data_IF_853308500909
#
_entry.id   IF_853308500909
#
_cell.length_a   1.000
_cell.length_b   1.000
_cell.length_c   1.000
_cell.angle_alpha   90.00
_cell.angle_beta   90.00
_cell.angle_gamma   90.00
#
_symmetry.space_group_name_H-M   'P 1'
#
loop_
_entity.id
_entity.type
_entity.pdbx_description
1 polymer ?
#
# COMPACT_ATOMS: atom_id res chain seq x y z
N UNK A 1 -7.58 1.89 -5.11
CA UNK A 1 -7.03 3.10 -5.78
C UNK A 1 -6.41 4.37 -4.71
N UNK A 2 -5.16 4.05 -4.49
CA UNK A 2 -4.54 5.13 -3.36
C UNK A 2 -3.42 6.04 -4.29
N UNK A 3 -3.40 7.64 -4.26
CA UNK A 3 -2.94 8.40 -4.43
C UNK A 3 -1.43 8.11 -3.92
N UNK A 4 -0.49 8.64 -4.97
CA UNK A 4 0.97 8.50 -4.22
C UNK A 4 1.75 9.96 -4.22
N UNK A 5 2.11 9.91 -2.89
CA UNK A 5 3.23 11.22 -2.72
C UNK A 5 4.68 10.60 -2.35
N UNK A 6 5.88 11.31 -3.34
CA UNK A 6 6.92 11.11 -3.20
C UNK A 6 6.96 9.32 -3.41
N UNK A 7 6.55 8.49 -4.54
CA UNK A 7 6.08 7.32 -4.45
C UNK A 7 5.83 6.51 -3.78
N UNK A 8 5.08 6.91 -2.80
CA UNK A 8 5.32 5.71 -1.46
C UNK A 8 3.29 5.92 -0.80
N UNK A 9 3.42 4.36 -0.73
CA UNK A 9 2.11 4.40 0.64
C UNK A 9 2.46 3.79 1.80
N UNK A 10 1.17 4.31 2.39
CA UNK A 10 1.45 3.86 3.89
C UNK A 10 0.17 2.99 4.21
N UNK A 11 0.26 2.10 5.15
CA UNK A 11 -0.52 1.35 5.51
C UNK A 11 -0.45 1.02 7.28
N UNK A 12 -2.42 1.49 7.66
CA UNK A 12 -2.11 1.64 9.03
C UNK A 12 -2.73 0.62 9.38
N UNK A 13 -2.31 -0.53 10.75
CA UNK A 13 -3.48 -1.16 11.54
C UNK A 13 -3.76 -0.48 12.54
N UNK A 14 -5.59 -0.40 12.76
CA UNK A 14 -6.19 -0.13 14.26
C UNK A 14 -5.76 -0.77 15.37
N UNK A 15 -5.89 -2.48 14.89
CA UNK A 15 -6.07 -3.18 16.45
C UNK A 15 -5.19 -4.49 16.18
N UNK A 16 -4.96 -4.97 17.33
CA UNK A 16 -4.13 -6.15 17.20
C UNK A 16 -2.95 -6.24 16.27
N UNK A 17 -2.53 -6.97 16.25
CA UNK A 17 -1.65 -7.32 14.59
C UNK A 17 -1.61 -7.90 14.02
N UNK A 18 -1.06 -7.58 12.65
CA UNK A 18 -1.04 -8.21 11.35
C UNK A 18 -0.26 -8.10 10.37
N UNK A 19 -0.11 -9.14 10.03
CA UNK A 19 0.79 -9.41 8.27
C UNK A 19 0.15 -8.74 7.50
N UNK A 20 0.60 -7.93 6.74
CA UNK A 20 0.36 -7.19 5.51
C UNK A 20 1.11 -7.88 4.45
N UNK A 21 0.12 -7.54 3.31
CA UNK A 21 0.80 -7.70 1.57
C UNK A 21 0.37 -6.89 0.80
N UNK A 22 0.80 -6.64 -0.07
CA UNK A 22 0.49 -5.81 -1.21
C UNK A 22 0.92 -6.14 -2.42
N UNK A 23 -0.04 -6.09 -3.27
CA UNK A 23 0.15 -6.65 -4.87
C UNK A 23 -0.33 -5.52 -5.41
N UNK A 24 0.58 -5.01 -6.22
CA UNK A 24 0.32 -4.01 -7.30
C UNK A 24 -0.45 -4.16 -8.66
N UNK A 25 -2.00 -3.76 -9.07
CA UNK A 25 -2.01 -4.33 -10.41
C UNK A 25 -1.88 -3.15 -11.89
N UNK A 26 -1.80 -2.17 -11.50
CA UNK A 26 -1.68 -0.96 -12.14
C UNK A 26 -1.25 0.03 -11.79
N UNK A 27 -0.82 1.20 -11.92
CA UNK A 27 -0.53 3.10 -11.84
C UNK A 27 -0.69 3.69 -12.99
N UNK A 28 -1.35 5.22 -12.27
CA UNK A 28 -1.99 6.24 -13.23
C UNK A 28 -1.03 7.13 -13.00
N UNK A 29 -0.62 7.76 -14.47
CA UNK A 29 0.22 8.47 -15.12
C UNK A 29 -0.79 10.09 -15.43
N UNK A 30 -0.05 11.56 -15.15
CA UNK A 30 -0.80 12.27 -15.75
C UNK A 30 -0.91 12.68 -17.24
N UNK A 31 -1.76 12.91 -17.88
CA UNK A 31 -2.24 12.77 -19.19
C UNK A 31 -3.46 13.92 -19.49
N UNK A 32 -2.92 15.38 -19.88
CA UNK A 32 -3.43 16.36 -20.15
C UNK A 32 -4.47 16.68 -18.36
N UNK A 33 -5.49 16.94 -19.24
CA UNK A 33 -6.73 17.15 -18.37
C UNK A 33 -7.53 15.67 -17.39
N UNK A 34 -6.80 14.68 -18.25
CA UNK A 34 -7.11 13.13 -17.31
C UNK A 34 -6.21 12.30 -16.64
N UNK A 35 -6.26 11.07 -16.78
CA UNK A 35 -4.91 10.22 -16.25
C UNK A 35 -5.23 8.80 -17.11
N UNK A 36 -3.96 8.18 -17.50
CA UNK A 36 -3.78 7.02 -17.86
C UNK A 36 -3.06 6.37 -16.96
N UNK A 37 -4.47 5.02 -17.24
CA UNK A 37 -4.21 3.65 -16.82
C UNK A 37 -2.93 3.13 -17.50
N UNK A 38 -2.11 2.24 -16.42
CA UNK A 38 -1.34 1.30 -16.85
C UNK A 38 -0.98 0.33 -16.19
N UNK A 39 -1.75 -1.47 -16.80
CA UNK A 39 -1.64 -2.06 -16.51
C UNK A 39 0.01 -2.49 -16.23
N UNK A 40 0.30 -3.37 -15.20
CA UNK A 40 1.64 -4.18 -14.70
C UNK A 40 1.61 -5.78 -14.44
N UNK A 41 -0.15 -6.01 -14.43
CA UNK A 41 -0.39 -7.36 -13.72
C UNK A 41 -0.09 -7.25 -12.37
N UNK A 42 -0.64 -8.43 -11.25
CA UNK A 42 -0.22 -8.43 -9.94
C UNK A 42 1.05 -8.70 -9.87
N UNK A 43 1.45 -7.68 -9.15
CA UNK A 43 3.23 -8.09 -9.01
C UNK A 43 3.74 -7.66 -7.38
N UNK A 44 3.94 -8.57 -6.55
CA UNK A 44 3.84 -8.46 -5.30
C UNK A 44 5.26 -7.50 -4.62
N UNK A 45 5.11 -5.99 -4.28
CA UNK A 45 5.46 -4.98 -3.57
C UNK A 45 6.07 -5.44 -2.26
N UNK A 46 5.13 -5.87 -1.63
CA UNK A 46 4.90 -5.74 0.05
C UNK A 46 4.52 -7.04 0.72
N UNK A 47 5.63 -7.84 1.89
CA UNK A 47 5.27 -8.97 2.07
C UNK A 47 5.79 -8.50 3.88
N UNK A 48 5.18 -8.58 4.92
CA UNK A 48 6.20 -8.14 6.11
C UNK A 48 6.03 -9.17 6.91
N UNK A 49 5.49 -10.38 6.40
CA UNK A 49 6.27 -11.71 6.61
C UNK A 49 7.56 -12.24 5.96
N UNK A 50 7.92 -11.49 5.37
CA UNK A 50 9.37 -11.99 4.59
C UNK A 50 10.40 -10.71 4.94
N UNK A 51 10.06 -9.56 5.02
CA UNK A 51 10.80 -8.11 4.92
C UNK A 51 10.92 -7.59 3.34
N UNK A 52 10.05 -8.37 2.32
CA UNK A 52 9.73 -7.51 0.91
C UNK A 52 9.37 -6.27 1.02
N UNK A 53 9.89 -5.89 -0.18
CA UNK A 53 9.53 -4.15 -0.09
C UNK A 53 10.10 -3.42 1.03
N UNK A 54 11.63 -3.77 1.28
CA UNK A 54 12.49 -2.91 2.15
C UNK A 54 11.68 -2.57 3.67
N UNK A 55 10.69 -3.59 4.36
CA UNK A 55 9.78 -3.21 5.49
C UNK A 55 10.33 -4.38 6.24
N UNK A 56 9.84 -3.59 7.61
CA UNK A 56 10.28 -4.65 8.67
C UNK A 56 9.63 -5.97 8.62
N UNK A 57 10.33 -7.27 9.02
CA UNK A 57 10.20 -8.68 8.81
C UNK A 57 9.03 -8.64 10.10
N UNK A 58 8.32 -7.96 10.56
CA UNK A 58 7.27 -8.15 11.54
C UNK A 58 6.01 -7.90 11.12
N UNK A 59 4.97 -8.09 12.16
CA UNK A 59 3.70 -8.18 12.34
C UNK A 59 3.65 -6.60 12.45
N UNK A 60 2.86 -5.77 11.97
CA UNK A 60 1.90 -4.51 12.32
C UNK A 60 1.31 -4.22 13.20
N UNK A 61 1.48 -3.77 14.03
CA UNK A 61 1.24 -3.87 15.69
C UNK A 61 -0.05 -3.26 15.53
N UNK A 62 -0.90 -2.74 16.73
CA UNK A 62 -2.28 -1.71 16.69
C UNK A 62 -1.69 -0.35 17.15
N UNK A 63 -2.24 0.51 16.55
CA UNK A 63 -1.65 2.20 15.72
C UNK A 63 -0.77 2.21 14.93
N UNK A 64 -0.41 0.60 14.44
CA UNK A 64 1.07 1.11 14.04
C UNK A 64 1.20 1.06 12.31
N UNK A 65 2.08 1.74 11.17
CA UNK A 65 2.61 2.22 10.22
C UNK A 65 3.35 1.34 9.63
N UNK A 66 3.04 0.50 7.77
CA UNK A 66 4.08 0.32 7.31
C UNK A 66 4.45 1.24 6.16
N UNK A 67 5.27 1.69 5.90
CA UNK A 67 5.40 2.21 4.42
C UNK A 67 5.79 1.57 3.38
N UNK A 68 5.17 1.89 1.89
CA UNK A 68 6.09 0.55 1.19
C UNK A 68 6.40 1.71 -0.26
N UNK A 69 7.82 1.84 -0.40
CA UNK A 69 8.16 2.34 -1.84
C UNK A 69 7.33 1.83 -2.89
N UNK A 70 7.12 2.06 -3.88
CA UNK A 70 5.86 1.97 -5.33
C UNK A 70 6.75 2.29 -6.24
N UNK A 71 7.20 3.82 -6.24
CA UNK A 71 7.39 4.55 -7.55
C UNK A 71 8.92 3.16 -7.38
N UNK A 72 9.64 3.34 -8.78
CA UNK A 72 10.65 3.22 -9.42
C UNK A 72 11.14 1.69 -9.07
N UNK A 73 9.96 0.49 -8.80
CA UNK A 73 10.21 -0.90 -8.14
C UNK A 73 9.26 -1.46 -9.44
N UNK A 74 9.79 -2.45 -9.65
CA UNK A 74 8.64 -3.72 -10.39
C UNK A 74 8.39 -3.51 -11.92
N UNK A 75 9.04 -2.48 -12.38
CA UNK A 75 8.04 -1.39 -13.94
C UNK A 75 6.98 -0.82 -13.35
N UNK A 76 6.98 0.13 -12.15
CA UNK A 76 6.71 1.53 -12.15
C UNK A 76 8.03 2.46 -12.38
N UNK A 77 7.36 3.45 -13.04
CA UNK A 77 8.15 4.65 -13.19
C UNK A 77 8.66 5.07 -11.95
N UNK A 78 10.23 5.62 -11.66
CA UNK A 78 10.49 6.46 -10.45
C UNK A 78 9.61 7.56 -10.58
N UNK A 79 9.33 8.58 -11.36
CA UNK A 79 8.25 9.60 -11.33
C UNK A 79 7.49 9.31 -12.29
N UNK A 80 6.43 10.33 -12.55
CA UNK A 80 5.02 10.62 -13.05
C UNK A 80 4.16 9.74 -12.76
N UNK A 81 4.12 9.36 -11.80
CA UNK A 81 2.80 8.19 -11.29
C UNK A 81 2.37 9.51 -10.16
N UNK A 82 1.05 8.83 -10.35
CA UNK A 82 -0.19 10.25 -9.60
C UNK A 82 -0.67 9.34 -8.74
N UNK A 83 -0.95 7.77 -9.15
CA UNK A 83 -1.93 6.98 -8.05
C UNK A 83 -1.60 5.60 -8.26
N UNK A 84 -1.56 4.59 -7.60
CA UNK A 84 -1.59 3.19 -7.80
C UNK A 84 -2.82 2.67 -7.08
N UNK A 85 -3.17 1.20 -8.08
CA UNK A 85 -4.27 0.32 -8.32
C UNK A 85 -3.41 -0.98 -7.28
N UNK A 86 -3.66 -1.13 -5.47
CA UNK A 86 -3.08 -2.03 -4.81
C UNK A 86 -4.09 -3.10 -4.57
N UNK A 87 -3.99 -4.29 -4.67
CA UNK A 87 -4.52 -5.31 -4.11
C UNK A 87 -3.82 -5.39 -2.49
N UNK A 88 -4.63 -5.82 -1.48
CA UNK A 88 -4.18 -5.32 -0.13
C UNK A 88 -5.01 -7.08 0.65
N UNK A 89 -3.88 -7.13 1.37
CA UNK A 89 -4.20 -8.76 2.08
C UNK A 89 -3.76 -8.65 3.52
N UNK A 90 -4.66 -9.01 4.62
CA UNK A 90 -4.31 -8.94 5.82
C UNK A 90 -4.04 -10.36 6.32
N UNK A 91 -3.29 -11.34 6.90
CA UNK A 91 -3.23 -12.74 7.67
C UNK A 91 -2.59 -12.64 8.47
N UNK A 92 -2.65 -13.27 9.38
CA UNK A 92 -2.77 -14.11 11.01
C UNK A 92 -2.53 -12.42 12.19
N UNK A 93 -4.38 -12.00 11.95
CA UNK A 93 -4.55 -11.04 12.74
C UNK A 93 -4.82 -11.49 14.13
N UNK A 94 -4.16 -11.05 15.28
CA UNK A 94 -4.55 -11.09 16.50
C UNK A 94 -6.10 -10.83 16.98
N UNK A 95 -6.64 -9.75 16.43
CA UNK A 95 -7.93 -9.45 16.44
C UNK A 95 -8.63 -8.71 15.30
N UNK A 96 -9.86 -8.37 15.59
CA UNK A 96 -10.46 -7.67 14.43
C UNK A 96 -10.06 -6.59 14.84
N UNK A 97 -10.02 -6.16 13.17
CA UNK A 97 -9.38 -4.70 13.26
C UNK A 97 -9.26 -4.18 11.41
N UNK A 98 -9.12 -2.93 11.27
CA UNK A 98 -8.94 -2.84 9.89
C UNK A 98 -7.80 -2.10 9.18
N UNK A 99 -7.67 -2.21 8.22
CA UNK A 99 -6.62 -1.35 7.72
C UNK A 99 -6.69 0.21 6.99
N UNK A 100 -6.27 0.86 6.79
CA UNK A 100 -5.99 2.32 6.25
C UNK A 100 -4.97 2.08 5.03
N UNK A 101 -5.10 2.38 4.03
CA UNK A 101 -4.45 2.97 2.77
C UNK A 101 -4.48 4.11 2.08
N UNK A 102 -3.38 4.38 2.23
CA UNK A 102 -3.07 6.62 2.20
C UNK A 102 -1.78 7.12 1.73
N UNK A 103 -1.51 8.09 0.76
CA UNK A 103 -0.60 8.50 0.61
C UNK A 103 0.47 8.80 1.54
N UNK A 104 1.87 8.45 1.47
CA UNK A 104 2.88 8.70 2.74
C UNK A 104 2.77 9.72 2.86
N UNK A 105 3.35 10.64 4.48
CA UNK A 105 3.25 11.59 4.54
C UNK A 105 2.33 12.51 4.47
N UNK A 106 1.22 11.88 4.19
CA UNK A 106 -0.27 12.82 4.14
C UNK A 106 -1.44 12.18 5.98
N UNK A 107 -1.65 13.27 6.36
CA UNK A 107 -2.43 12.82 7.33
C UNK A 107 -3.83 11.89 6.56
N UNK A 108 -3.63 10.58 7.71
CA UNK A 108 -4.32 9.48 7.54
C UNK A 108 -5.72 10.01 7.13
N UNK A 109 -6.68 9.30 6.23
CA UNK A 109 -7.97 9.57 6.27
C UNK A 109 -8.99 8.67 7.54
N UNK A 110 -9.96 8.81 7.74
CA UNK A 110 -11.24 7.81 8.13
C UNK A 110 -11.60 6.48 7.54
N UNK A 111 -10.64 6.62 6.17
CA UNK A 111 -11.10 5.17 5.80
C UNK A 111 -11.11 4.11 6.24
N UNK A 112 -11.68 3.21 6.06
CA UNK A 112 -11.37 1.49 6.35
C UNK A 112 -11.33 1.05 4.60
N UNK A 113 -10.19 0.22 4.02
CA UNK A 113 -9.88 -0.03 2.91
C UNK A 113 -10.13 -1.48 2.83
N UNK A 114 -9.58 -2.21 3.86
CA UNK A 114 -9.95 -3.67 4.16
C UNK A 114 -10.24 -4.28 5.58
N UNK A 115 -11.33 -4.61 6.10
CA UNK A 115 -11.70 -4.85 7.50
C UNK A 115 -11.06 -6.65 7.36
N UNK A 116 -11.20 -7.10 8.02
CA UNK A 116 -10.77 -8.32 8.84
C UNK A 116 -10.98 -8.83 10.40
N UNK A 117 -11.39 -10.08 10.63
CA UNK A 117 -11.58 -10.87 12.13
C UNK A 117 -10.75 -11.61 12.27
#
# INVERSE_FOLDING_TARGET
>A
VVPVVDGKVSFFNNQGSVDLIADITGYFTSAGDGATHVNIGPKRLMDTRSGLGGVPQAKVGAGGVVTLQVAGTNGVPASGVTAVVLNVTATNPTEPSFVSVYPSGTTRTSASNLNFT
#
